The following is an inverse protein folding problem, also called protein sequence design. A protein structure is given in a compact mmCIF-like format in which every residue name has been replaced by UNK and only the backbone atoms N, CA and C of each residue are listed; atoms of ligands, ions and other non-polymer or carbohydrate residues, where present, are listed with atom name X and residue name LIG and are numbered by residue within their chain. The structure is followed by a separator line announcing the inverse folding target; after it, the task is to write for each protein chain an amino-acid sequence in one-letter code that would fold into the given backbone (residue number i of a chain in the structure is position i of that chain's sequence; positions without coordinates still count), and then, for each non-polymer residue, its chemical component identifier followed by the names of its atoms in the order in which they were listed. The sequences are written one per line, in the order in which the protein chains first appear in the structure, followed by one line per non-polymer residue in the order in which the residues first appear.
data_IF_154428486321
#
_entry.id   IF_154428486321
#
_cell.length_a   1.000
_cell.length_b   1.000
_cell.length_c   1.000
_cell.angle_alpha   90.00
_cell.angle_beta   90.00
_cell.angle_gamma   90.00
#
_symmetry.space_group_name_H-M   'P 1'
#
loop_
_entity.id
_entity.type
_entity.pdbx_description
1 polymer ?
#
# COMPACT_ATOMS: atom_id res chain seq x y z
N UNK A 1 -6.68 -7.01 -9.19
CA UNK A 1 -6.79 -7.49 -7.99
C UNK A 1 -8.03 -6.81 -7.62
N UNK A 2 -9.02 -7.36 -6.81
CA UNK A 2 -10.37 -7.69 -6.26
C UNK A 2 -10.13 -6.83 -5.53
N UNK A 3 -11.11 -5.58 -5.17
CA UNK A 3 -11.01 -4.72 -4.55
C UNK A 3 -11.71 -4.87 -2.98
N UNK A 4 -12.59 -5.09 -3.17
CA UNK A 4 -13.27 -6.08 -1.53
C UNK A 4 -11.87 -7.18 -1.01
N UNK A 5 -11.50 -7.94 -1.63
CA UNK A 5 -10.47 -8.57 -1.26
C UNK A 5 -9.07 -8.00 -0.64
N UNK A 6 -8.68 -6.85 -1.57
CA UNK A 6 -7.87 -5.69 -0.80
C UNK A 6 -8.45 -5.42 0.26
N UNK A 7 -9.44 -4.81 0.19
CA UNK A 7 -9.95 -3.90 1.74
C UNK A 7 -9.81 -5.10 2.76
N UNK A 8 -10.94 -6.42 2.83
CA UNK A 8 -10.58 -8.03 3.72
C UNK A 8 -9.44 -7.77 4.27
N UNK A 9 -8.10 -8.14 3.21
CA UNK A 9 -7.26 -8.70 3.37
C UNK A 9 -5.76 -8.03 3.11
N UNK A 10 -5.85 -6.70 3.82
CA UNK A 10 -5.00 -5.68 2.87
C UNK A 10 -3.37 -6.13 2.94
N UNK A 11 -2.92 -6.72 3.65
CA UNK A 11 -1.52 -7.24 4.10
C UNK A 11 -1.28 -8.21 2.91
N UNK A 12 -1.67 -9.54 3.06
CA UNK A 12 -1.53 -10.75 2.44
C UNK A 12 -1.53 -9.97 0.31
N UNK A 13 -2.72 -9.49 0.24
CA UNK A 13 -2.36 -8.70 -1.01
C UNK A 13 -1.72 -7.76 -1.31
N UNK A 14 -0.91 -6.74 -0.41
CA UNK A 14 -0.24 -5.88 -0.60
C UNK A 14 1.64 -6.49 -0.71
N UNK A 15 1.49 -7.89 -0.17
CA UNK A 15 2.66 -8.65 -0.04
C UNK A 15 2.72 -9.31 -1.59
N UNK A 16 1.77 -9.78 -1.88
CA UNK A 16 1.69 -10.63 -3.27
C UNK A 16 1.71 -9.63 -4.21
N UNK A 17 1.15 -8.44 -4.12
CA UNK A 17 1.17 -7.29 -5.41
C UNK A 17 3.02 -6.55 -5.11
N UNK A 18 3.44 -6.12 -4.61
CA UNK A 18 4.69 -5.63 -4.20
C UNK A 18 5.90 -6.88 -4.73
N UNK A 19 5.60 -7.95 -4.40
CA UNK A 19 6.35 -9.24 -4.79
C UNK A 19 6.17 -9.10 -6.81
N UNK A 20 4.91 -9.50 -7.29
CA UNK A 20 5.00 -9.33 -8.45
C UNK A 20 5.58 -8.10 -9.11
N UNK A 21 5.71 -7.02 -8.31
CA UNK A 21 6.24 -5.66 -8.95
C UNK A 21 7.70 -5.72 -8.64
N UNK A 22 8.18 -6.74 -7.91
CA UNK A 22 9.56 -6.43 -7.71
C UNK A 22 10.13 -5.56 -6.48
N UNK A 23 9.12 -5.22 -5.79
CA UNK A 23 9.65 -4.04 -5.00
C UNK A 23 9.59 -4.72 -3.92
N UNK A 24 10.77 -4.28 -3.04
CA UNK A 24 10.76 -4.75 -1.05
C UNK A 24 9.63 -4.02 -0.86
N UNK A 25 9.08 -5.35 0.20
CA UNK A 25 8.05 -5.15 1.11
C UNK A 25 8.55 -3.87 2.06
N UNK A 26 7.32 -3.05 2.45
CA UNK A 26 7.37 -1.65 3.35
C UNK A 26 5.93 -1.98 4.31
N UNK A 27 6.10 -1.89 5.30
CA UNK A 27 4.77 -1.69 6.18
C UNK A 27 3.72 -0.56 6.42
N UNK A 28 4.80 0.72 5.85
CA UNK A 28 4.33 2.27 5.28
C UNK A 28 3.00 1.68 4.34
N UNK A 29 3.14 0.44 3.44
CA UNK A 29 1.43 0.54 2.34
C UNK A 29 0.56 0.08 3.24
N UNK A 30 0.63 -0.27 4.70
CA UNK A 30 -1.15 -0.81 5.20
C UNK A 30 -1.49 0.75 5.85
N UNK A 31 -0.47 1.35 6.45
CA UNK A 31 -0.54 3.27 6.53
C UNK A 31 -0.73 3.99 6.04
N UNK A 32 -0.83 3.75 4.72
CA UNK A 32 -0.46 5.08 3.84
C UNK A 32 -0.56 6.28 4.23
N UNK A 33 -2.40 6.33 4.78
CA UNK A 33 -2.79 7.72 5.25
C UNK A 33 -1.94 8.55 6.53
N UNK A 34 -0.42 7.74 6.84
CA UNK A 34 0.24 8.90 7.77
C UNK A 34 1.31 9.47 7.56
N UNK A 35 1.38 8.90 5.78
CA UNK A 35 2.04 9.82 4.74
C UNK A 35 1.18 10.97 3.68
N UNK A 36 0.19 10.89 3.86
CA UNK A 36 -0.87 12.35 3.62
C UNK A 36 -0.24 13.45 3.72
N UNK A 37 0.31 14.56 3.33
CA UNK A 37 0.51 16.00 3.46
C UNK A 37 1.89 16.12 4.04
N UNK A 38 2.52 15.13 4.17
CA UNK A 38 4.41 15.03 4.48
C UNK A 38 5.13 15.39 3.57
N UNK A 39 6.45 15.87 4.11
CA UNK A 39 7.68 15.93 3.08
C UNK A 39 7.82 14.86 2.34
N UNK A 40 7.79 14.46 0.55
CA UNK A 40 8.08 13.42 0.00
C UNK A 40 7.13 12.78 0.27
N UNK A 41 5.85 12.87 0.93
CA UNK A 41 4.13 12.08 0.74
C UNK A 41 3.88 12.33 -0.71
N UNK A 42 3.04 11.44 -0.49
CA UNK A 42 1.81 11.81 -1.57
C UNK A 42 0.79 13.20 -1.65
N UNK A 43 1.02 13.63 -2.82
CA UNK A 43 0.28 15.00 -2.57
C UNK A 43 -1.30 14.55 -2.99
N UNK A 44 -2.20 14.97 -2.26
CA UNK A 44 -4.12 15.21 -2.65
C UNK A 44 -4.23 16.07 -3.07
N UNK A 45 -4.09 16.24 -4.69
CA UNK A 45 -4.77 17.03 -5.62
C UNK A 45 -5.64 17.56 -5.35
#
# INVERSE_FOLDING_TARGET
VYYEQLVLHPEEWMRNILKFLDVPWNEAVLHHEQFINKPNGVPLS
#
